data_IF_716858479673
#
_entry.id   IF_716858479673
#
_cell.length_a   1.000
_cell.length_b   1.000
_cell.length_c   1.000
_cell.angle_alpha   90.00
_cell.angle_beta   90.00
_cell.angle_gamma   90.00
#
_symmetry.space_group_name_H-M   'P 1'
#
loop_
_entity.id
_entity.type
_entity.pdbx_description
1 polymer ?
#
# COMPACT_ATOMS: atom_id res chain seq x y z
N UNK A 1 46.45 17.05 -6.17
CA UNK A 1 46.88 16.23 -7.52
C UNK A 1 47.88 17.80 -8.33
N UNK A 2 46.98 18.35 -8.78
CA UNK A 2 47.38 19.72 -9.78
C UNK A 2 48.68 19.95 -9.58
N UNK A 3 48.83 20.42 -7.52
CA UNK A 3 50.38 20.85 -7.41
C UNK A 3 51.36 19.94 -7.77
N UNK A 4 51.12 18.83 -7.05
CA UNK A 4 52.20 17.40 -7.52
C UNK A 4 52.37 17.24 -8.90
N UNK A 5 51.31 17.44 -9.80
CA UNK A 5 51.76 17.48 -10.80
C UNK A 5 52.49 18.50 -11.70
N UNK A 6 52.34 19.87 -11.22
CA UNK A 6 52.98 20.81 -11.23
C UNK A 6 54.16 20.78 -11.19
N UNK A 7 54.82 20.39 -9.74
CA UNK A 7 56.36 20.02 -9.07
C UNK A 7 56.71 19.09 -9.95
N UNK A 8 55.82 17.81 -10.43
CA UNK A 8 56.23 16.98 -10.96
C UNK A 8 57.11 17.64 -12.60
N UNK A 9 56.40 17.76 -13.17
CA UNK A 9 56.57 18.77 -14.32
C UNK A 9 58.16 19.57 -14.41
N UNK A 10 58.14 20.17 -13.47
CA UNK A 10 59.26 21.39 -12.96
C UNK A 10 60.66 20.79 -12.80
N UNK A 11 60.34 19.66 -11.81
CA UNK A 11 61.64 18.82 -11.68
C UNK A 11 61.77 17.68 -12.67
N UNK A 12 61.05 17.67 -13.91
CA UNK A 12 61.58 16.28 -14.65
C UNK A 12 62.34 17.57 -15.67
N UNK A 13 61.98 18.58 -15.60
CA UNK A 13 62.56 19.47 -16.87
C UNK A 13 64.26 20.18 -17.15
N UNK A 14 64.67 20.28 -15.24
CA UNK A 14 65.65 20.66 -14.36
C UNK A 14 66.52 19.87 -14.96
N UNK A 15 66.81 18.18 -15.08
CA UNK A 15 68.15 17.61 -15.46
C UNK A 15 68.76 18.12 -16.69
N UNK A 16 67.66 18.77 -17.41
CA UNK A 16 68.23 19.39 -18.76
C UNK A 16 68.78 20.18 -18.84
N UNK A 17 68.79 21.35 -17.76
CA UNK A 17 69.53 22.48 -17.41
C UNK A 17 70.33 22.28 -16.21
N UNK A 18 70.52 21.59 -15.42
CA UNK A 18 71.35 21.90 -14.25
C UNK A 18 71.68 20.81 -14.03
N UNK A 19 73.49 20.27 -14.33
CA UNK A 19 74.13 19.50 -13.94
C UNK A 19 74.39 18.63 -12.12
N UNK A 20 74.01 19.75 -11.18
CA UNK A 20 73.99 19.56 -9.95
C UNK A 20 72.29 18.97 -9.27
N UNK A 21 71.35 18.54 -10.15
CA UNK A 21 70.28 17.76 -10.53
C UNK A 21 70.08 17.10 -9.09
N UNK A 22 69.61 17.09 -8.14
CA UNK A 22 69.02 16.25 -6.89
C UNK A 22 68.36 15.32 -7.29
N UNK A 23 68.94 13.84 -7.65
CA UNK A 23 67.83 12.99 -8.02
C UNK A 23 66.76 12.23 -6.38
N UNK A 24 67.29 11.90 -5.42
CA UNK A 24 66.28 12.25 -4.41
C UNK A 24 65.09 12.85 -3.98
N UNK A 25 65.05 14.10 -4.55
CA UNK A 25 63.97 15.15 -4.88
C UNK A 25 63.07 14.57 -5.17
N UNK A 26 63.15 14.04 -6.88
CA UNK A 26 62.73 13.71 -7.73
C UNK A 26 61.68 12.40 -7.41
N UNK A 27 62.53 11.41 -6.86
CA UNK A 27 61.87 10.32 -6.09
C UNK A 27 61.02 10.21 -4.98
N UNK A 28 61.30 11.34 -4.08
CA UNK A 28 59.96 11.63 -3.58
C UNK A 28 59.09 12.03 -3.67
N UNK A 29 59.02 13.15 -4.68
CA UNK A 29 57.70 13.65 -5.23
C UNK A 29 57.27 12.40 -6.22
N UNK A 30 57.79 11.55 -6.90
CA UNK A 30 57.20 10.08 -7.67
C UNK A 30 56.30 9.46 -6.16
N UNK A 31 57.12 8.92 -5.52
CA UNK A 31 56.60 8.65 -4.02
C UNK A 31 55.12 9.06 -3.36
N UNK A 32 55.33 10.07 -3.30
CA UNK A 32 53.60 11.22 -3.20
C UNK A 32 53.21 11.61 -4.15
N UNK A 33 53.06 11.56 -5.85
CA UNK A 33 52.66 11.06 -6.76
C UNK A 33 51.56 10.06 -6.59
N UNK A 34 52.31 8.37 -6.40
CA UNK A 34 51.89 7.09 -6.66
C UNK A 34 50.78 7.11 -5.39
N UNK A 35 50.70 7.80 -4.30
CA UNK A 35 50.17 7.90 -2.73
C UNK A 35 49.09 8.23 -2.99
N UNK A 36 49.35 9.85 -3.99
CA UNK A 36 48.01 10.24 -3.75
C UNK A 36 47.14 9.99 -5.20
N UNK A 37 47.65 9.31 -6.15
CA UNK A 37 46.85 8.74 -7.29
C UNK A 37 46.37 7.60 -6.78
N UNK A 38 46.30 6.57 -5.84
CA UNK A 38 45.92 5.75 -5.78
C UNK A 38 44.50 6.22 -4.35
N UNK A 39 44.89 6.98 -4.14
CA UNK A 39 43.85 7.63 -2.92
C UNK A 39 42.85 8.62 -3.80
N UNK A 40 43.17 8.93 -4.80
CA UNK A 40 42.12 9.62 -6.09
C UNK A 40 41.56 8.61 -6.61
N UNK A 41 42.19 7.12 -6.77
CA UNK A 41 41.33 6.23 -7.41
C UNK A 41 40.53 5.19 -6.08
N UNK A 42 40.72 5.00 -5.57
CA UNK A 42 40.08 4.56 -4.70
C UNK A 42 38.62 5.98 -3.87
N UNK A 43 38.84 7.46 -3.93
CA UNK A 43 37.63 8.23 -4.24
C UNK A 43 36.49 7.89 -4.99
N UNK A 44 37.52 7.84 -6.01
CA UNK A 44 36.65 7.49 -7.28
C UNK A 44 35.78 6.24 -7.40
N UNK A 45 36.51 5.05 -7.11
CA UNK A 45 35.38 3.90 -6.69
C UNK A 45 34.72 3.45 -6.07
N UNK A 46 35.20 4.35 -4.67
CA UNK A 46 34.06 4.62 -3.42
C UNK A 46 32.87 5.25 -3.83
N UNK A 47 33.15 6.43 -4.89
CA UNK A 47 31.83 7.44 -5.44
C UNK A 47 31.09 6.46 -6.26
N UNK A 48 31.54 5.82 -6.99
CA UNK A 48 30.65 4.97 -7.95
C UNK A 48 29.88 4.21 -7.36
N UNK A 49 30.71 3.20 -6.29
CA UNK A 49 29.79 2.56 -5.30
C UNK A 49 29.03 2.90 -4.71
N UNK A 50 28.87 4.07 -4.07
CA UNK A 50 27.79 4.95 -3.46
C UNK A 50 26.95 5.63 -4.58
N UNK A 51 26.56 5.92 -5.79
CA UNK A 51 26.29 6.40 -6.59
C UNK A 51 25.39 5.04 -7.31
N UNK A 52 25.99 3.58 -7.28
CA UNK A 52 25.29 2.64 -7.79
C UNK A 52 24.31 1.71 -6.44
N UNK A 53 24.79 2.27 -5.52
CA UNK A 53 23.89 1.80 -4.23
C UNK A 53 22.70 3.26 -3.87
N UNK A 54 22.48 4.06 -4.42
CA UNK A 54 21.97 5.07 -4.14
C UNK A 54 20.84 4.44 -5.83
N UNK A 55 20.73 4.74 -6.80
CA UNK A 55 20.31 4.23 -7.82
C UNK A 55 19.40 2.49 -7.44
N UNK A 56 20.23 1.60 -6.89
CA UNK A 56 19.40 0.79 -6.07
C UNK A 56 18.29 0.61 -5.44
N UNK A 57 18.84 1.95 -4.80
CA UNK A 57 17.40 2.20 -3.41
C UNK A 57 16.43 3.30 -4.35
N UNK A 58 16.85 3.99 -5.10
CA UNK A 58 15.63 4.53 -5.69
C UNK A 58 14.67 3.44 -6.39
N UNK A 59 15.42 2.60 -7.14
CA UNK A 59 14.49 1.28 -7.94
C UNK A 59 14.11 0.99 -7.26
N UNK A 60 14.05 0.83 -5.82
CA UNK A 60 13.25 -0.25 -4.69
C UNK A 60 12.21 0.82 -4.63
N UNK A 61 12.61 2.10 -3.96
CA UNK A 61 11.64 2.77 -3.42
C UNK A 61 10.38 2.66 -4.51
N UNK A 62 10.79 2.93 -5.67
CA UNK A 62 9.70 3.21 -7.29
C UNK A 62 9.33 1.95 -7.23
N UNK A 63 9.52 0.89 -7.07
CA UNK A 63 8.38 -0.63 -7.41
C UNK A 63 8.27 -0.30 -6.17
N UNK A 64 8.83 -0.41 -4.84
CA UNK A 64 7.25 -0.62 -3.73
C UNK A 64 6.52 0.92 -3.95
N UNK A 65 6.84 1.80 -3.95
CA UNK A 65 5.41 3.02 -4.21
C UNK A 65 4.37 2.36 -5.10
N UNK A 66 4.86 1.90 -6.51
CA UNK A 66 3.78 1.27 -7.94
C UNK A 66 3.25 0.11 -6.60
N UNK A 67 3.73 -0.78 -5.77
CA UNK A 67 2.94 -2.48 -5.56
C UNK A 67 2.06 -1.16 -4.20
N UNK A 68 2.40 0.03 -3.65
CA UNK A 68 1.81 0.54 -2.62
C UNK A 68 0.63 1.17 -2.93
N UNK A 69 0.54 2.03 -3.96
CA UNK A 69 -0.11 2.55 -4.50
C UNK A 69 -1.67 1.79 -5.03
N UNK A 70 -1.07 0.52 -5.86
CA UNK A 70 -1.96 -0.85 -6.23
C UNK A 70 -2.65 -1.35 -5.24
N UNK A 71 -1.79 -1.65 -3.95
CA UNK A 71 -2.85 -2.61 -2.83
C UNK A 71 -3.72 -1.24 -2.15
N UNK A 72 -3.35 -0.19 -2.33
CA UNK A 72 -4.48 1.03 -1.75
C UNK A 72 -5.89 1.02 -2.57
N UNK A 73 -5.09 1.12 -3.91
CA UNK A 73 -6.60 1.00 -4.86
C UNK A 73 -7.20 -0.37 -5.16
N UNK A 74 -7.10 -1.27 -4.79
CA UNK A 74 -7.39 -2.76 -4.48
C UNK A 74 -8.48 -2.90 -3.12
N UNK A 75 -7.59 -2.47 -1.72
CA UNK A 75 -8.63 -1.82 -0.45
C UNK A 75 -9.49 -1.21 -0.75
N UNK A 76 -9.40 0.30 -1.28
CA UNK A 76 -10.45 0.86 -1.92
C UNK A 76 -11.47 0.77 -2.55
N UNK A 77 -11.52 -0.78 -4.09
CA UNK A 77 -12.61 -1.47 -4.52
C UNK A 77 -13.27 -2.14 -2.78
N UNK A 78 -12.59 -3.06 -2.38
CA UNK A 78 -12.90 -3.92 -2.01
C UNK A 78 -13.87 -3.29 -0.77
N UNK A 79 -13.50 -2.46 -0.16
CA UNK A 79 -14.38 -1.83 0.82
C UNK A 79 -15.40 -0.91 -0.26
N UNK A 80 -15.74 -0.29 -1.04
CA UNK A 80 -16.72 -0.15 -1.58
C UNK A 80 -17.60 -1.58 -1.97
N UNK A 81 -17.28 -2.42 -2.25
CA UNK A 81 -17.64 -3.82 -2.75
C UNK A 81 -18.24 -4.20 -1.43
N UNK A 82 -17.70 -4.33 -0.04
CA UNK A 82 -18.31 -4.64 0.83
C UNK A 82 -19.45 -3.69 1.49
N UNK A 83 -18.90 -2.11 1.43
CA UNK A 83 -20.18 -1.76 1.61
C UNK A 83 -21.74 -1.85 0.98
N UNK A 84 -21.56 -2.41 -0.78
CA UNK A 84 -22.57 -2.34 -1.50
C UNK A 84 -23.31 -3.72 -1.18
N UNK A 85 -22.43 -5.19 -0.71
CA UNK A 85 -22.71 -6.02 -0.34
C UNK A 85 -23.88 -5.90 0.53
N UNK A 86 -23.27 -5.56 2.05
CA UNK A 86 -24.11 -5.23 3.10
C UNK A 86 -25.02 -4.54 2.85
N UNK A 87 -24.91 -3.21 2.37
CA UNK A 87 -26.56 -2.61 2.14
C UNK A 87 -27.69 -3.71 0.95
N UNK A 88 -27.16 -4.27 0.27
CA UNK A 88 -28.11 -5.59 -0.58
C UNK A 88 -28.84 -6.22 0.90
N UNK A 89 -27.52 -6.55 1.15
CA UNK A 89 -27.43 -8.11 2.93
C UNK A 89 -29.02 -7.39 3.58
N UNK A 90 -28.53 -6.29 3.91
CA UNK A 90 -29.63 -5.43 5.27
C UNK A 90 -30.93 -5.38 4.13
N UNK A 91 -30.72 -5.01 3.14
CA UNK A 91 -32.05 -4.57 2.00
C UNK A 91 -32.81 -5.95 2.19
N UNK A 92 -32.66 -6.83 1.79
CA UNK A 92 -33.29 -8.28 1.42
C UNK A 92 -33.63 -8.89 2.71
N UNK A 93 -32.79 -8.60 3.70
CA UNK A 93 -33.40 -9.13 4.97
C UNK A 93 -34.40 -8.44 5.37
N UNK A 94 -34.77 -7.28 5.20
CA UNK A 94 -35.72 -5.68 5.76
C UNK A 94 -37.05 -6.21 5.17
N UNK A 95 -36.54 -6.84 3.16
CA UNK A 95 -37.61 -7.16 2.87
C UNK A 95 -38.12 -8.36 3.34
N UNK A 96 -37.52 -9.37 3.29
CA UNK A 96 -37.74 -10.65 4.04
C UNK A 96 -38.69 -10.97 5.21
N UNK A 97 -38.37 -9.88 6.02
CA UNK A 97 -38.64 -9.70 7.35
C UNK A 97 -40.25 -9.00 7.54
N UNK A 98 -40.62 -7.88 6.37
CA UNK A 98 -41.53 -7.30 6.40
C UNK A 98 -42.63 -8.55 5.74
N UNK A 99 -42.18 -8.93 4.45
CA UNK A 99 -43.16 -10.34 3.97
C UNK A 99 -43.70 -11.19 4.94
N UNK A 100 -42.14 -11.66 6.20
CA UNK A 100 -43.07 -12.34 7.14
C UNK A 100 -44.30 -11.71 7.63
N UNK A 101 -43.91 -10.55 8.38
CA UNK A 101 -44.97 -9.74 9.24
C UNK A 101 -46.02 -9.90 8.43
N UNK A 102 -46.36 -9.28 6.91
CA UNK A 102 -47.59 -9.33 6.36
C UNK A 102 -48.40 -10.17 6.06
N UNK A 103 -47.43 -11.76 6.09
CA UNK A 103 -48.38 -12.90 6.39
C UNK A 103 -48.99 -13.44 7.61
N UNK A 104 -47.88 -12.98 8.52
CA UNK A 104 -48.57 -13.57 9.79
C UNK A 104 -49.92 -12.43 10.64
N UNK A 105 -49.55 -11.36 9.98
CA UNK A 105 -51.15 -10.25 10.29
C UNK A 105 -52.32 -10.87 9.09
N UNK A 106 -51.91 -11.23 7.94
CA UNK A 106 -53.13 -11.79 6.84
C UNK A 106 -53.91 -13.21 7.44
N UNK A 107 -52.71 -14.08 8.20
CA UNK A 107 -53.42 -15.36 9.33
C UNK A 107 -53.99 -14.83 10.71
N UNK A 108 -53.38 -14.05 11.55
CA UNK A 108 -54.06 -13.37 12.32
C UNK A 108 -55.33 -12.89 12.19
N UNK A 109 -55.50 -12.27 11.21
CA UNK A 109 -56.62 -11.93 10.24
C UNK A 109 -58.02 -13.32 10.09
N UNK A 110 -57.11 -13.48 9.19
CA UNK A 110 -58.23 -14.98 8.84
C UNK A 110 -58.45 -15.63 9.98
N UNK A 111 -57.89 -16.07 10.96
CA UNK A 111 -58.34 -17.11 12.25
C UNK A 111 -58.97 -16.18 13.29
N UNK A 112 -58.89 -14.56 13.29
CA UNK A 112 -59.64 -13.91 13.82
C UNK A 112 -61.01 -13.71 13.60
N UNK A 113 -61.42 -13.62 12.21
CA UNK A 113 -62.57 -13.70 11.30
C UNK A 113 -63.69 -15.10 11.45
N UNK A 114 -62.36 -16.47 11.53
CA UNK A 114 -62.91 -17.56 11.49
C UNK A 114 -63.41 -18.22 12.65
N UNK A 115 -62.88 -17.14 14.31
CA UNK A 115 -63.56 -17.33 15.37
C UNK A 115 -64.53 -16.85 15.76
N UNK A 116 -64.48 -15.29 14.91
CA UNK A 116 -66.02 -14.30 15.04
C UNK A 116 -67.24 -15.15 14.62
N UNK A 117 -66.79 -15.85 13.25
CA UNK A 117 -67.59 -16.93 12.40
C UNK A 117 -68.38 -17.98 13.32
N UNK A 118 -67.82 -18.67 13.60
CA UNK A 118 -67.63 -19.71 15.12
C UNK A 118 -68.05 -19.37 15.85
N UNK A 119 -68.09 -18.36 17.02
CA UNK A 119 -68.98 -18.23 18.03
C UNK A 119 -70.18 -17.66 17.50
N UNK A 120 -70.30 -16.52 16.28
CA UNK A 120 -71.67 -15.94 16.12
C UNK A 120 -72.34 -17.08 16.09
N UNK A 121 -71.95 -18.38 15.15
CA UNK A 121 -73.42 -19.52 14.68
C UNK A 121 -73.18 -20.02 15.70
N UNK A 122 -72.35 -20.63 17.13
CA UNK A 122 -72.65 -20.94 18.13
C UNK A 122 -73.26 -20.27 18.79
N UNK A 123 -73.74 -18.74 18.77
CA UNK A 123 -74.61 -17.74 19.08
C UNK A 123 -76.03 -17.92 18.90
N UNK A 124 -76.34 -18.27 17.67
CA UNK A 124 -77.45 -18.31 16.31
C UNK A 124 -78.27 -19.95 16.88
N UNK A 125 -77.62 -20.62 17.48
CA UNK A 125 -77.85 -22.32 17.68
C UNK A 125 -78.02 -21.75 19.10
N UNK A 126 -77.44 -21.27 20.08
CA UNK A 126 -77.60 -21.67 21.64
C UNK A 126 -79.37 -20.50 21.15
N UNK A 127 -79.44 -19.03 20.99
CA UNK A 127 -80.26 -18.60 20.83
C UNK A 127 -81.79 -18.99 20.34
N UNK A 128 -81.40 -19.90 19.23
CA UNK A 128 -82.46 -20.74 19.11
C UNK A 128 -82.78 -22.03 19.51
N UNK A 129 -82.06 -22.21 20.58
CA UNK A 129 -82.64 -23.50 21.46
C UNK A 129 -83.36 -22.80 22.87
N UNK A 130 -83.76 -21.63 23.16
CA UNK A 130 -84.00 -20.70 23.97
C UNK A 130 -85.17 -20.64 23.79
N UNK A 131 -86.04 -20.52 22.71
CA UNK A 131 -87.46 -20.35 22.64
C UNK A 131 -88.58 -21.72 23.34
N UNK A 132 -88.62 -22.36 24.60
CA UNK A 132 -90.01 -22.90 24.82
C UNK A 132 -90.73 -22.49 24.97
N UNK A 133 -91.78 -22.44 23.93
CA UNK A 133 -93.13 -22.29 24.00
C UNK A 133 -94.02 -23.39 23.48
#
# INVERSE_FOLDING_TARGET
>A
METLISQFTFLSDEPLHDKSFDLFTTEDLVKLFEIESYKAWVAVEQQKEVEEAEATVQQAEDHFGRIMETAMEEFRYFEEEVERMSKAGVDTFVETAESGRKMEETATSVASKRYISEVSVNSVISSSKVHPS
#
